data_IF_498813406007
#
_entry.id   IF_498813406007
#
_cell.length_a   1.000
_cell.length_b   1.000
_cell.length_c   1.000
_cell.angle_alpha   90.00
_cell.angle_beta   90.00
_cell.angle_gamma   90.00
#
_symmetry.space_group_name_H-M   'P 1'
#
loop_
_entity.id
_entity.type
_entity.pdbx_description
1 polymer ?
#
# COMPACT_ATOMS: atom_id res chain seq x y z
N UNK A 1 18.94 11.11 -21.66
CA UNK A 1 18.51 10.20 -20.90
C UNK A 1 17.09 9.42 -20.73
N UNK A 2 17.06 7.62 -21.84
CA UNK A 2 16.27 7.22 -21.83
C UNK A 2 15.16 6.91 -19.96
N UNK A 3 14.02 6.56 -20.34
CA UNK A 3 13.34 6.08 -19.19
C UNK A 3 14.22 5.03 -18.20
N UNK A 4 14.74 3.96 -18.75
CA UNK A 4 15.69 3.02 -18.69
C UNK A 4 16.63 3.45 -18.14
N UNK A 5 17.72 4.42 -18.76
CA UNK A 5 18.68 5.28 -17.47
C UNK A 5 18.18 5.79 -16.46
N UNK A 6 17.27 6.66 -16.41
CA UNK A 6 16.48 7.32 -15.17
C UNK A 6 16.49 6.18 -14.18
N UNK A 7 15.48 5.28 -14.47
CA UNK A 7 14.94 3.80 -13.73
C UNK A 7 16.35 3.11 -12.70
N UNK A 8 17.34 2.91 -13.54
CA UNK A 8 19.16 2.51 -13.21
C UNK A 8 19.25 3.63 -12.13
N UNK A 9 19.02 4.76 -12.96
CA UNK A 9 19.58 6.01 -11.90
C UNK A 9 19.40 5.83 -10.39
N UNK A 10 17.89 5.56 -10.26
CA UNK A 10 17.15 5.72 -9.16
C UNK A 10 17.70 4.45 -8.18
N UNK A 11 17.67 3.33 -9.13
CA UNK A 11 17.65 2.10 -8.12
C UNK A 11 18.92 2.07 -7.49
N UNK A 12 20.22 2.69 -8.32
CA UNK A 12 21.40 3.07 -7.75
C UNK A 12 21.66 3.23 -6.71
N UNK A 13 20.73 4.71 -6.19
CA UNK A 13 20.61 5.69 -5.58
C UNK A 13 19.38 5.56 -4.24
N UNK A 14 18.47 4.75 -4.54
CA UNK A 14 17.55 4.26 -3.28
C UNK A 14 18.60 3.31 -2.58
N UNK A 15 17.87 3.03 -1.12
CA UNK A 15 18.51 1.64 -0.19
C UNK A 15 18.08 0.85 -0.79
N UNK A 16 19.08 -0.74 -0.89
CA UNK A 16 18.29 -1.97 -1.61
C UNK A 16 16.94 -2.29 -0.94
N UNK A 17 16.48 -3.15 -1.70
CA UNK A 17 15.34 -3.96 -1.72
C UNK A 17 15.09 -5.00 -0.56
N UNK A 18 14.72 -4.87 0.63
CA UNK A 18 15.22 -6.15 1.45
C UNK A 18 14.37 -7.20 1.51
N UNK A 19 14.95 -8.39 1.67
CA UNK A 19 14.49 -10.10 1.87
C UNK A 19 12.95 -10.19 1.60
N UNK A 20 12.60 -9.27 3.00
CA UNK A 20 11.05 -9.60 2.55
C UNK A 20 10.21 -9.32 1.54
N UNK A 21 10.35 -8.04 1.29
CA UNK A 21 9.75 -7.62 -0.21
C UNK A 21 10.23 -8.08 -1.20
N UNK A 22 11.33 -8.56 -1.66
CA UNK A 22 12.10 -9.25 -2.75
C UNK A 22 10.85 -10.47 -2.72
N UNK A 23 10.47 -10.86 -1.83
CA UNK A 23 10.27 -12.60 -1.54
C UNK A 23 9.27 -12.39 -1.80
N UNK A 24 7.75 -11.53 -1.70
CA UNK A 24 6.79 -10.75 -1.99
C UNK A 24 6.36 -10.07 -2.93
N UNK A 25 7.51 -9.97 -4.35
CA UNK A 25 7.68 -9.26 -5.06
C UNK A 25 7.36 -10.92 -6.24
N UNK A 26 8.48 -11.72 -5.90
CA UNK A 26 8.73 -12.89 -6.83
C UNK A 26 7.66 -13.81 -6.51
N UNK A 27 6.99 -14.10 -5.38
CA UNK A 27 6.13 -14.82 -5.11
C UNK A 27 4.33 -14.12 -5.70
N UNK A 28 4.39 -12.83 -6.13
CA UNK A 28 3.20 -12.13 -6.70
C UNK A 28 3.57 -12.63 -8.07
N UNK A 29 4.84 -12.50 -8.60
CA UNK A 29 5.17 -12.76 -10.01
C UNK A 29 4.89 -13.98 -10.36
N UNK A 30 5.69 -14.91 -9.34
CA UNK A 30 4.94 -16.51 -9.82
C UNK A 30 3.44 -17.11 -9.57
N UNK A 31 2.24 -16.40 -8.75
CA UNK A 31 1.52 -16.98 -8.20
C UNK A 31 0.09 -16.36 -8.10
N UNK A 32 0.08 -15.18 -8.61
CA UNK A 32 -0.76 -14.25 -8.90
C UNK A 32 -1.15 -13.31 -10.25
N UNK A 33 -2.72 -13.46 -10.40
CA UNK A 33 -3.00 -12.67 -11.93
C UNK A 33 -2.65 -11.44 -12.14
N UNK A 34 -2.05 -11.10 -13.24
CA UNK A 34 -1.41 -9.50 -13.42
C UNK A 34 -0.69 -8.84 -12.46
N UNK A 35 0.86 -9.74 -12.17
CA UNK A 35 1.37 -9.25 -11.21
C UNK A 35 2.17 -7.61 -11.45
N UNK A 36 2.05 -7.15 -12.32
CA UNK A 36 2.84 -5.46 -12.96
C UNK A 36 1.96 -4.71 -12.38
N UNK A 37 0.50 -5.04 -11.42
CA UNK A 37 0.06 -3.97 -10.95
C UNK A 37 0.60 -3.95 -8.89
N UNK A 38 1.70 -4.76 -8.79
CA UNK A 38 2.76 -4.44 -7.76
C UNK A 38 3.53 -2.96 -7.46
N UNK A 39 3.34 -2.45 -6.57
CA UNK A 39 3.91 -1.44 -6.71
C UNK A 39 5.73 -1.26 -6.87
N UNK A 40 5.89 -1.94 -6.26
CA UNK A 40 7.07 -2.32 -6.61
C UNK A 40 8.01 -1.46 -5.69
N UNK A 41 9.73 -1.49 -5.76
CA UNK A 41 11.02 -1.27 -5.03
C UNK A 41 10.71 0.39 -4.94
N UNK A 42 10.96 0.86 -6.08
CA UNK A 42 10.80 2.84 -6.31
C UNK A 42 9.93 3.13 -5.73
N UNK A 43 8.59 2.55 -6.07
CA UNK A 43 7.46 3.33 -5.44
C UNK A 43 7.30 2.88 -3.90
N UNK A 44 7.36 1.48 -3.55
CA UNK A 44 7.45 1.78 -2.26
C UNK A 44 8.30 2.78 -1.35
N UNK A 45 9.56 2.94 -1.71
CA UNK A 45 10.59 3.46 -1.14
C UNK A 45 9.94 5.36 -1.56
N UNK A 46 9.45 5.87 -2.00
CA UNK A 46 8.57 6.35 -2.47
C UNK A 46 7.79 6.88 -1.21
N UNK A 47 6.88 5.53 -1.22
CA UNK A 47 5.68 5.60 -0.48
C UNK A 47 6.29 5.98 1.33
N UNK A 48 6.94 4.99 1.44
CA UNK A 48 7.81 5.11 2.79
C UNK A 48 8.11 6.47 2.99
N UNK A 49 9.01 7.16 2.45
CA UNK A 49 9.24 8.46 2.51
C UNK A 49 8.44 9.34 2.74
N UNK A 50 7.60 9.51 1.94
CA UNK A 50 6.06 10.29 2.20
C UNK A 50 5.41 9.87 3.22
N UNK A 51 5.34 9.07 4.12
CA UNK A 51 5.03 9.15 5.37
C UNK A 51 5.40 9.23 6.12
N UNK A 52 6.74 9.13 5.87
CA UNK A 52 7.70 9.49 7.19
C UNK A 52 7.82 10.97 7.27
N UNK A 53 7.76 11.83 5.82
CA UNK A 53 7.30 13.41 6.20
C UNK A 53 6.33 14.02 6.48
N UNK A 54 4.92 12.81 6.51
CA UNK A 54 3.95 13.29 6.75
C UNK A 54 3.44 13.01 8.05
N UNK A 55 4.14 12.19 8.87
CA UNK A 55 4.28 11.29 9.75
C UNK A 55 2.67 11.20 9.81
N UNK A 56 1.87 10.20 9.31
CA UNK A 56 0.16 10.60 9.57
C UNK A 56 -0.19 9.73 10.81
N UNK A 57 -0.80 9.55 11.28
CA UNK A 57 -1.70 9.10 12.67
C UNK A 57 -2.08 7.84 12.06
N UNK A 58 -3.05 7.69 11.16
CA UNK A 58 -4.07 6.93 10.37
C UNK A 58 -3.86 7.06 8.65
N UNK A 59 -3.37 6.14 8.06
CA UNK A 59 -3.67 5.88 6.90
C UNK A 59 -4.49 5.02 6.13
N UNK A 60 -5.35 5.50 5.18
CA UNK A 60 -6.00 4.41 4.15
C UNK A 60 -5.95 3.88 3.06
N UNK A 61 -5.30 3.01 2.71
CA UNK A 61 -5.02 2.46 1.49
C UNK A 61 -6.06 1.85 0.66
N UNK A 62 -6.74 2.34 -0.46
CA UNK A 62 -7.54 1.36 -1.43
C UNK A 62 -6.80 0.81 -2.22
N UNK A 63 -7.03 -1.01 -2.27
CA UNK A 63 -5.68 -1.43 -3.03
C UNK A 63 -4.62 -2.05 -2.72
N UNK A 64 -5.10 -2.96 -1.79
CA UNK A 64 -3.94 -4.13 -1.15
C UNK A 64 -3.16 -4.85 -2.14
N UNK A 65 -3.80 -5.40 -2.70
CA UNK A 65 -3.30 -6.17 -3.78
C UNK A 65 -2.50 -7.28 -2.84
N UNK A 66 -1.37 -7.72 -3.05
CA UNK A 66 -0.07 -8.51 -2.05
C UNK A 66 0.15 -7.67 -1.17
N UNK A 67 0.47 -6.54 -0.98
CA UNK A 67 0.26 -5.72 0.37
C UNK A 67 1.97 -5.20 0.50
N UNK A 68 2.38 -5.08 -0.38
CA UNK A 68 3.57 -4.25 -1.29
C UNK A 68 3.20 -2.74 -0.47
N UNK A 69 2.73 -2.04 -1.01
CA UNK A 69 2.29 -0.73 -0.71
C UNK A 69 2.50 -0.56 0.77
N UNK A 70 1.16 -1.17 0.94
CA UNK A 70 1.14 -1.28 2.40
C UNK A 70 2.18 -1.67 3.48
N UNK A 71 3.28 -2.25 3.37
CA UNK A 71 4.26 -2.57 4.41
C UNK A 71 5.30 -1.78 3.93
N UNK A 72 5.43 -0.80 3.03
CA UNK A 72 6.27 0.19 2.81
C UNK A 72 5.75 1.76 3.73
N UNK A 73 4.59 2.08 3.32
CA UNK A 73 3.61 2.82 4.07
C UNK A 73 3.63 2.73 5.61
N UNK A 74 3.38 1.36 6.16
CA UNK A 74 3.82 0.79 7.28
C UNK A 74 4.71 1.44 8.36
N UNK A 75 5.64 0.86 7.60
CA UNK A 75 7.25 0.89 8.35
C UNK A 75 7.62 2.76 8.41
N UNK A 76 7.10 3.82 7.18
CA UNK A 76 7.30 5.00 7.36
C UNK A 76 6.31 5.43 8.86
N UNK A 77 5.25 5.14 8.81
CA UNK A 77 4.56 5.22 10.39
C UNK A 77 4.99 5.77 11.71
N UNK A 78 4.63 7.02 12.45
CA UNK A 78 5.04 7.24 13.52
C UNK A 78 4.85 6.03 14.92
N UNK A 79 5.32 5.98 15.82
CA UNK A 79 4.86 5.48 16.89
C UNK A 79 3.08 5.74 17.22
N UNK A 80 2.31 4.28 17.00
CA UNK A 80 1.11 4.54 17.35
C UNK A 80 0.16 4.97 16.01
N UNK A 81 1.51 5.14 15.26
CA UNK A 81 0.63 4.98 13.93
C UNK A 81 0.04 3.58 13.36
N UNK A 82 -1.32 3.85 12.87
CA UNK A 82 -2.31 2.48 11.97
C UNK A 82 -1.79 2.67 10.71
N UNK A 83 -2.70 1.85 9.79
CA UNK A 83 -2.62 1.98 8.51
C UNK A 83 -3.83 0.60 8.24
N UNK A 84 -4.56 1.29 7.54
CA UNK A 84 -6.08 0.56 6.99
C UNK A 84 -5.84 0.15 5.30
N UNK A 85 -6.22 -0.94 4.50
CA UNK A 85 -5.91 -1.06 3.88
C UNK A 85 -7.23 -2.18 3.29
N UNK A 86 -7.82 -1.41 2.39
CA UNK A 86 -8.98 -2.16 1.26
C UNK A 86 -8.53 -3.37 0.19
N UNK A 87 -8.82 -4.37 0.45
CA UNK A 87 -8.83 -4.94 -0.85
C UNK A 87 -10.46 -5.80 -1.35
N UNK A 88 -10.56 -5.69 -2.54
CA UNK A 88 -12.24 -6.26 -3.23
C UNK A 88 -11.84 -7.88 -3.31
N UNK A 89 -10.72 -8.01 -3.91
CA UNK A 89 -10.61 -9.79 -4.10
C UNK A 89 -10.11 -10.46 -3.08
N UNK A 90 -11.15 -10.93 -2.18
CA UNK A 90 -10.86 -12.23 -1.34
C UNK A 90 -9.62 -13.47 -1.90
N UNK A 91 -9.28 -13.70 -2.45
CA UNK A 91 -8.08 -14.58 -2.73
C UNK A 91 -6.41 -13.82 -2.76
N UNK A 92 -6.23 -12.73 -2.63
CA UNK A 92 -5.59 -12.10 -2.06
C UNK A 92 -5.41 -11.70 -0.79
N UNK A 93 -6.83 -12.42 0.60
CA UNK A 93 -6.13 -11.90 1.20
C UNK A 93 -5.08 -12.68 2.70
N UNK A 94 -4.82 -14.35 1.96
CA UNK A 94 -3.98 -15.03 2.53
C UNK A 94 -2.36 -14.78 2.37
N UNK A 95 -2.10 -14.28 0.90
CA UNK A 95 -0.74 -14.14 0.81
C UNK A 95 -0.34 -12.43 1.59
N UNK A 96 -1.62 -11.68 1.07
CA UNK A 96 -1.34 -10.28 2.24
C UNK A 96 -1.12 -10.24 3.85
N UNK A 97 -1.78 -11.15 4.54
CA UNK A 97 -1.67 -11.79 5.87
C UNK A 97 -0.46 -12.66 6.41
N UNK A 98 -0.19 -12.80 5.17
CA UNK A 98 1.23 -14.10 5.64
C UNK A 98 2.21 -12.55 5.39
N UNK A 99 2.53 -11.80 4.80
CA UNK A 99 3.73 -11.12 4.05
C UNK A 99 3.33 -10.09 5.33
N UNK A 100 1.91 -9.68 5.49
CA UNK A 100 2.06 -8.35 7.08
C UNK A 100 2.78 -9.23 8.17
N UNK A 101 2.28 -10.55 8.40
CA UNK A 101 2.85 -11.03 9.69
C UNK A 101 4.05 -11.22 9.76
N UNK A 102 5.02 -11.47 8.89
CA UNK A 102 6.23 -11.71 8.82
C UNK A 102 6.76 -9.98 8.55
N UNK A 103 6.33 -9.42 8.55
CA UNK A 103 6.91 -8.02 8.43
C UNK A 103 7.09 -7.39 9.69
N UNK A 104 6.74 -7.93 10.91
CA UNK A 104 6.75 -7.25 11.78
C UNK A 104 6.03 -6.06 12.43
N UNK A 105 5.12 -5.68 11.61
CA UNK A 105 4.33 -5.03 11.40
C UNK A 105 2.47 -4.69 11.29
N UNK A 106 2.20 -6.38 11.36
CA UNK A 106 0.73 -6.75 11.65
C UNK A 106 0.10 -6.44 12.52
N UNK A 107 0.10 -5.59 13.44
CA UNK A 107 -0.43 -5.28 14.67
C UNK A 107 -0.46 -3.68 13.76
N UNK A 108 0.17 -2.93 13.20
CA UNK A 108 -0.26 -1.82 12.64
C UNK A 108 -0.94 -1.56 11.37
N UNK A 109 -0.95 -2.27 10.49
CA UNK A 109 -1.88 -3.03 9.48
C UNK A 109 -3.04 -4.02 9.50
N UNK A 110 -4.25 -3.19 9.03
CA UNK A 110 -5.44 -3.50 9.33
C UNK A 110 -5.93 -3.90 8.29
N UNK A 111 -5.79 -5.11 7.32
CA UNK A 111 -6.78 -5.38 6.36
C UNK A 111 -8.09 -5.55 6.52
N UNK A 112 -9.04 -5.35 5.39
CA UNK A 112 -10.08 -5.38 5.18
C UNK A 112 -10.56 -5.94 3.66
N UNK A 113 -11.30 -6.98 3.71
CA UNK A 113 -11.93 -7.67 2.37
C UNK A 113 -13.20 -6.74 1.88
N UNK A 114 -13.59 -5.99 1.17
CA UNK A 114 -14.46 -6.28 0.49
C UNK A 114 -14.44 -4.78 -0.55
N UNK A 115 -15.97 -4.02 -0.76
CA UNK A 115 -15.61 -2.62 -1.43
C UNK A 115 -15.39 -1.33 -1.22
N UNK A 116 -14.40 -0.71 -1.45
CA UNK A 116 -13.66 0.36 -0.48
C UNK A 116 -14.84 1.65 -0.58
N UNK A 117 -16.20 1.22 -1.27
CA UNK A 117 -17.16 2.20 -1.25
C UNK A 117 -17.73 2.45 0.17
N UNK A 118 -17.89 1.20 0.36
CA UNK A 118 -19.43 0.76 1.36
C UNK A 118 -18.12 0.55 2.85
N UNK A 119 -16.86 0.17 2.83
CA UNK A 119 -16.16 -0.12 3.99
C UNK A 119 -15.59 1.04 4.67
N UNK A 120 -14.98 2.06 3.29
CA UNK A 120 -14.28 3.27 4.40
C UNK A 120 -15.26 4.37 4.66
N UNK A 121 -16.17 4.58 4.75
CA UNK A 121 -17.38 5.61 5.79
C UNK A 121 -17.43 5.01 6.79
N UNK A 122 -17.10 3.78 7.47
CA UNK A 122 -17.38 2.91 8.19
C UNK A 122 -16.05 3.32 9.11
N UNK A 123 -14.55 3.68 8.97
CA UNK A 123 -13.57 2.85 9.38
C UNK A 123 -12.55 4.73 9.99
N UNK A 124 -13.68 6.01 9.66
CA UNK A 124 -13.36 7.04 10.08
C UNK A 124 -12.63 8.08 9.32
N UNK A 125 -11.97 8.78 10.61
CA UNK A 125 -10.95 10.43 9.48
C UNK A 125 -9.81 9.59 9.56
N UNK A 126 -8.75 9.53 8.40
CA UNK A 126 -7.30 9.69 8.17
C UNK A 126 -6.80 10.71 7.80
N UNK A 127 -5.56 10.73 7.98
CA UNK A 127 -4.42 11.89 7.62
C UNK A 127 -3.85 12.09 6.31
N UNK A 128 -4.15 10.59 5.87
CA UNK A 128 -3.45 10.34 4.82
C UNK A 128 -4.38 9.14 3.50
N UNK A 129 -4.56 9.09 2.69
CA UNK A 129 -5.55 8.60 1.36
C UNK A 129 -4.30 8.49 0.51
N UNK A 130 -4.33 6.52 0.13
CA UNK A 130 -3.33 6.40 -0.77
C UNK A 130 -4.79 5.35 -1.67
N UNK A 131 -5.17 6.05 -2.97
CA UNK A 131 -5.90 5.19 -4.14
C UNK A 131 -5.29 4.79 -4.52
N UNK A 132 -5.08 2.98 -4.69
CA UNK A 132 -4.48 2.28 -6.47
C UNK A 132 -5.00 1.25 -6.30
N UNK A 133 -6.71 1.48 -6.13
CA UNK A 133 -7.67 0.38 -6.38
C UNK A 133 -8.14 0.32 -7.96
N UNK A 134 -9.05 0.11 -8.43
CA UNK A 134 -9.33 0.16 -9.69
C UNK A 134 -9.52 1.54 -10.28
N UNK A 135 -9.24 2.42 -11.59
CA UNK A 135 -9.01 3.46 -11.85
C UNK A 135 -10.36 3.57 -12.46
N UNK A 136 -11.21 2.70 -12.92
CA UNK A 136 -12.85 3.34 -13.17
C UNK A 136 -13.54 3.81 -12.16
N UNK A 137 -12.97 3.51 -10.49
CA UNK A 137 -13.69 3.57 -10.00
C UNK A 137 -13.13 4.84 -9.05
N UNK A 138 -12.18 5.85 -9.51
CA UNK A 138 -11.34 6.80 -8.56
C UNK A 138 -11.89 7.80 -8.39
N UNK A 139 -13.21 8.18 -9.17
CA UNK A 139 -14.26 9.55 -8.82
C UNK A 139 -14.63 9.34 -7.61
N UNK A 140 -14.90 7.97 -7.91
CA UNK A 140 -16.36 7.80 -6.59
C UNK A 140 -15.14 7.11 -5.16
N UNK A 141 -14.28 6.77 -5.25
CA UNK A 141 -13.52 6.65 -4.36
C UNK A 141 -12.94 7.98 -3.92
N UNK A 142 -12.40 8.75 -4.50
CA UNK A 142 -12.35 10.46 -4.55
C UNK A 142 -13.41 11.24 -3.52
N UNK A 143 -14.50 10.85 -4.23
CA UNK A 143 -15.80 11.64 -3.53
C UNK A 143 -16.36 10.96 -2.32
N UNK A 144 -16.01 9.42 -1.68
CA UNK A 144 -16.09 8.66 -1.14
C UNK A 144 -15.62 9.52 0.02
N UNK A 145 -13.76 9.91 -0.32
CA UNK A 145 -12.95 9.92 1.09
C UNK A 145 -12.65 11.53 1.08
N UNK A 146 -13.03 12.11 -0.16
CA UNK A 146 -12.74 13.58 0.54
C UNK A 146 -13.42 14.30 1.13
N UNK A 147 -15.25 14.14 1.38
CA UNK A 147 -15.87 14.29 2.02
C UNK A 147 -16.31 14.11 3.45
N UNK A 148 -15.71 12.62 3.46
CA UNK A 148 -16.14 11.74 4.87
C UNK A 148 -14.46 11.71 6.22
N UNK A 149 -13.48 11.97 5.53
CA UNK A 149 -12.41 11.28 6.08
C UNK A 149 -11.08 12.10 5.97
N UNK A 150 -10.68 13.65 5.33
CA UNK A 150 -9.90 14.27 5.51
C UNK A 150 -10.46 15.48 6.18
N UNK A 151 -9.49 15.89 7.13
CA UNK A 151 -9.74 17.01 8.25
C UNK A 151 -8.51 18.05 7.69
#
# INVERSE_FOLDING_TARGET
MTMNDLERYIEAHIAPEDELLRELDRETHLSVVQPRMLSGHMQGRLLEMLVRMLAPKRILEIGTFTGYSAICMARGLPVGGELHTIEVDDELEAIAARYFARSGLGDRIFAHIGSALDLAPALGLFDLIFIDGDKREYPDYYRTVSYTHLT
#
